data_IF_910096652598
#
_entry.id   IF_910096652598
#
_cell.length_a   1.000
_cell.length_b   1.000
_cell.length_c   1.000
_cell.angle_alpha   90.00
_cell.angle_beta   90.00
_cell.angle_gamma   90.00
#
_symmetry.space_group_name_H-M   'P 1'
#
loop_
_entity.id
_entity.type
_entity.pdbx_description
1 polymer ?
#
# COMPACT_ATOMS: atom_id res chain seq x y z
N UNK A 1 -16.33 4.80 9.17
CA UNK A 1 -16.59 3.54 8.38
C UNK A 1 -15.08 3.69 7.56
N UNK A 2 -14.83 2.54 7.17
CA UNK A 2 -13.43 2.25 6.27
C UNK A 2 -13.50 1.95 4.96
N UNK A 3 -12.59 2.04 4.13
CA UNK A 3 -12.96 1.14 2.90
C UNK A 3 -11.58 0.02 2.89
N UNK A 4 -11.66 -0.81 2.86
CA UNK A 4 -10.34 -1.84 2.79
C UNK A 4 -10.33 -2.70 1.51
N UNK A 5 -8.72 -3.07 1.32
CA UNK A 5 -8.67 -3.66 -0.04
C UNK A 5 -7.55 -4.65 0.13
N UNK A 6 -7.55 -6.22 -0.04
CA UNK A 6 -6.37 -7.01 -0.04
C UNK A 6 -6.12 -6.72 -1.37
N UNK A 7 -4.39 -6.85 -1.12
CA UNK A 7 -3.42 -6.53 -2.42
C UNK A 7 -2.94 -7.81 -3.05
N UNK A 8 -3.14 -8.35 -4.10
CA UNK A 8 -2.71 -9.83 -4.15
C UNK A 8 -1.51 -9.19 -5.31
N UNK A 9 -0.49 -10.10 -5.36
CA UNK A 9 0.49 -10.39 -6.83
C UNK A 9 0.79 -11.87 -6.65
N UNK A 10 0.40 -12.41 -8.07
CA UNK A 10 0.42 -13.91 -8.41
C UNK A 10 -0.66 -14.80 -7.85
N UNK A 11 -2.01 -14.29 -7.10
CA UNK A 11 -2.29 -14.99 -6.16
C UNK A 11 -2.10 -15.18 -4.42
N UNK A 12 -1.05 -14.43 -4.38
CA UNK A 12 -0.48 -14.23 -2.86
C UNK A 12 -0.84 -13.07 -2.81
N UNK A 13 -1.24 -13.16 -1.04
CA UNK A 13 -1.72 -11.55 -0.05
C UNK A 13 -0.10 -11.00 0.01
N UNK A 14 0.07 -9.56 -0.61
CA UNK A 14 1.34 -8.89 -0.56
C UNK A 14 1.10 -8.02 0.46
N UNK A 15 -0.20 -7.61 1.23
CA UNK A 15 -0.48 -6.75 1.80
C UNK A 15 -1.73 -5.98 1.56
N UNK A 16 -2.30 -4.95 2.28
CA UNK A 16 -3.91 -4.31 2.61
C UNK A 16 -3.62 -2.84 2.05
N UNK A 17 -4.54 -2.14 1.65
CA UNK A 17 -4.69 -0.83 1.73
C UNK A 17 -6.16 -0.10 1.77
N UNK A 18 -6.13 0.73 2.63
CA UNK A 18 -7.10 1.17 3.45
C UNK A 18 -7.41 2.71 3.51
N UNK A 19 -8.50 3.20 3.42
CA UNK A 19 -8.97 4.45 3.03
C UNK A 19 -10.03 4.62 4.26
N UNK A 20 -9.65 5.39 5.44
CA UNK A 20 -10.62 5.96 6.30
C UNK A 20 -11.80 6.99 5.54
N UNK A 21 -12.90 7.22 6.32
CA UNK A 21 -13.87 8.05 5.67
C UNK A 21 -13.29 9.74 6.18
N UNK A 22 -13.66 9.83 4.88
CA UNK A 22 -12.73 11.90 5.19
C UNK A 22 -11.58 11.81 5.05
N UNK A 23 -10.55 11.04 4.64
CA UNK A 23 -9.49 10.76 3.73
C UNK A 23 -9.10 10.70 2.41
N UNK A 24 -8.36 11.48 1.77
CA UNK A 24 -8.53 11.20 0.91
C UNK A 24 -7.41 10.54 -0.12
N UNK A 25 -6.69 9.92 1.26
CA UNK A 25 -4.91 9.08 0.73
C UNK A 25 -5.47 8.15 1.60
N UNK A 26 -4.68 6.77 0.41
CA UNK A 26 -4.43 5.55 1.30
C UNK A 26 -3.48 5.42 2.17
N UNK A 27 -4.10 4.39 2.99
CA UNK A 27 -3.26 3.82 3.80
C UNK A 27 -2.44 2.30 3.19
N UNK A 28 -1.25 1.83 2.89
CA UNK A 28 -0.45 0.89 2.60
C UNK A 28 0.01 0.28 3.42
N UNK A 29 0.13 -1.16 3.71
CA UNK A 29 0.88 -2.04 4.66
C UNK A 29 1.50 -3.00 4.23
N UNK A 30 2.41 -3.53 3.75
CA UNK A 30 2.84 -4.81 3.52
C UNK A 30 2.33 -6.18 4.17
N UNK A 31 1.76 -7.41 4.05
CA UNK A 31 1.55 -8.45 4.51
C UNK A 31 2.86 -8.91 5.37
N UNK A 32 2.97 -9.66 6.67
CA UNK A 32 3.83 -9.75 7.50
C UNK A 32 4.51 -10.90 6.92
N UNK A 33 3.91 -12.13 6.32
CA UNK A 33 4.73 -13.07 5.77
C UNK A 33 5.41 -12.76 4.44
N UNK A 34 4.63 -11.59 3.81
CA UNK A 34 5.41 -11.37 2.44
C UNK A 34 6.45 -10.24 2.98
N UNK A 35 6.11 -9.28 3.82
CA UNK A 35 7.59 -8.41 4.57
C UNK A 35 9.03 -9.72 4.97
N UNK A 36 8.84 -10.81 5.12
CA UNK A 36 9.89 -11.66 5.11
C UNK A 36 10.32 -12.09 4.21
N UNK A 37 10.00 -12.06 2.60
CA UNK A 37 10.45 -13.00 1.85
C UNK A 37 11.47 -12.45 1.18
N UNK A 38 11.92 -11.29 1.67
CA UNK A 38 12.99 -10.64 1.04
C UNK A 38 12.69 -10.18 -0.78
N UNK A 39 11.44 -10.14 -1.26
CA UNK A 39 11.47 -9.70 -2.56
C UNK A 39 10.97 -8.10 -2.38
N UNK A 40 11.64 -7.17 -3.32
CA UNK A 40 11.43 -6.43 -3.27
C UNK A 40 10.43 -5.38 -3.97
N UNK A 41 9.08 -4.84 -4.08
CA UNK A 41 8.68 -4.47 -5.08
C UNK A 41 8.99 -2.79 -5.04
N UNK A 42 8.86 -2.12 -4.44
CA UNK A 42 9.98 -0.55 -4.24
C UNK A 42 10.43 -0.55 -3.67
N UNK A 43 11.98 -0.82 -3.75
CA UNK A 43 12.89 -1.05 -2.38
C UNK A 43 13.40 0.49 -2.30
N UNK A 44 13.25 1.58 -2.63
CA UNK A 44 13.51 2.64 -2.87
C UNK A 44 12.54 3.65 -2.29
N UNK A 45 11.43 3.47 -2.34
CA UNK A 45 10.22 4.34 -1.71
C UNK A 45 8.91 3.55 -0.72
N UNK A 46 9.26 1.89 -0.91
CA UNK A 46 8.02 1.71 -0.03
C UNK A 46 9.38 -0.28 -0.01
N UNK A 47 10.56 0.25 0.80
CA UNK A 47 11.49 -1.41 1.44
C UNK A 47 10.49 -2.04 2.69
N UNK A 48 10.28 -2.92 2.34
CA UNK A 48 9.98 -4.19 3.09
C UNK A 48 9.90 -3.90 4.47
N UNK A 49 8.94 -3.36 4.97
CA UNK A 49 9.04 -2.90 7.07
C UNK A 49 7.61 -3.34 7.21
N UNK A 50 7.04 -3.31 8.04
CA UNK A 50 5.60 -3.33 9.12
C UNK A 50 5.56 -1.56 9.08
N UNK A 51 6.11 -0.92 8.65
CA UNK A 51 5.28 0.26 8.40
C UNK A 51 4.18 0.61 7.55
N UNK A 52 3.28 1.19 8.28
CA UNK A 52 2.20 2.16 7.23
C UNK A 52 2.45 3.23 6.49
N UNK A 53 2.44 2.96 5.01
CA UNK A 53 2.93 3.67 3.61
C UNK A 53 1.60 4.75 3.55
N UNK A 54 1.49 5.94 3.44
CA UNK A 54 0.75 6.82 2.87
C UNK A 54 1.77 8.00 2.01
N UNK A 55 0.92 8.69 0.93
CA UNK A 55 1.87 9.46 -0.44
C UNK A 55 0.69 10.61 -0.45
N UNK A 56 0.48 11.32 0.59
CA UNK A 56 -0.01 12.80 0.13
C UNK A 56 0.49 13.64 -0.89
N UNK A 57 1.91 13.21 -1.53
CA UNK A 57 2.70 14.29 -2.21
C UNK A 57 2.16 13.77 -3.60
N UNK A 58 1.50 12.67 -3.97
CA UNK A 58 1.54 12.04 -5.23
C UNK A 58 0.40 12.82 -5.69
N UNK A 59 0.25 13.32 -7.33
CA UNK A 59 -0.88 13.76 -8.41
C UNK A 59 -2.37 12.96 -7.65
N UNK A 60 -3.03 13.48 -6.96
CA UNK A 60 -4.54 12.63 -7.37
C UNK A 60 -4.79 12.60 -8.46
N UNK A 61 -4.99 13.22 -9.30
CA UNK A 61 -5.21 13.19 -10.61
C UNK A 61 -4.98 11.91 -11.29
N UNK A 62 -3.98 11.50 -11.20
CA UNK A 62 -3.22 10.03 -11.56
C UNK A 62 -3.42 9.32 -10.10
N UNK A 63 -2.90 9.17 -9.40
CA UNK A 63 -3.27 8.26 -8.56
C UNK A 63 -4.54 8.01 -7.72
N UNK A 64 -5.15 8.92 -7.87
CA UNK A 64 -6.32 8.41 -7.09
C UNK A 64 -6.17 8.89 -5.31
N UNK A 65 -5.37 9.24 -4.66
CA UNK A 65 -5.29 8.61 -3.63
C UNK A 65 -4.03 7.52 -3.24
N UNK A 66 -4.09 6.87 -4.20
CA UNK A 66 -3.28 5.08 -3.76
C UNK A 66 -2.06 5.38 -3.95
N UNK A 67 -0.90 4.47 -3.54
CA UNK A 67 0.64 4.26 -3.97
C UNK A 67 0.96 4.27 -5.03
N UNK A 68 1.84 4.75 -5.75
CA UNK A 68 2.49 4.56 -7.35
C UNK A 68 2.67 3.39 -7.90
N UNK A 69 2.81 2.15 -6.85
CA UNK A 69 2.13 0.66 -6.96
C UNK A 69 0.83 0.15 -7.71
N UNK A 70 0.12 0.70 -6.93
CA UNK A 70 -1.33 0.22 -7.05
C UNK A 70 -2.07 1.32 -8.48
#
# INVERSE_FOLDING_TARGET
>A
MSTLGEVRLWGRTIGAVSLLDGEEVAAFEYDAAFARSGIELSPLVMPLSRRVYRFPELSRQTFLGLPGLL
#
